data_IF_267436663195
#
_entry.id   IF_267436663195
#
_cell.length_a   1.000
_cell.length_b   1.000
_cell.length_c   1.000
_cell.angle_alpha   90.00
_cell.angle_beta   90.00
_cell.angle_gamma   90.00
#
_symmetry.space_group_name_H-M   'P 1'
#
loop_
_entity.id
_entity.type
_entity.pdbx_description
1 polymer ?
#
# COMPACT_ATOMS: atom_id res chain seq x y z
N UNK A 1 -11.35 24.91 4.33
CA UNK A 1 -9.55 24.51 4.67
C UNK A 1 -9.27 25.99 4.08
N UNK A 2 -8.05 26.62 4.57
CA UNK A 2 -7.31 27.63 4.23
C UNK A 2 -6.49 26.77 3.37
N UNK A 3 -6.25 28.01 2.38
CA UNK A 3 -5.21 27.72 1.49
C UNK A 3 -3.90 26.98 1.83
N UNK A 4 -3.34 27.12 2.95
CA UNK A 4 -1.84 26.54 3.47
C UNK A 4 -1.89 25.50 3.79
N UNK A 5 -3.21 24.68 4.33
CA UNK A 5 -3.25 23.32 4.18
C UNK A 5 -3.62 21.78 3.57
N UNK A 6 -3.88 22.82 2.32
CA UNK A 6 -4.19 22.02 0.58
C UNK A 6 -2.76 22.40 0.42
N UNK A 7 -2.41 23.42 0.33
CA UNK A 7 -0.91 23.22 -0.43
C UNK A 7 0.25 22.43 0.62
N UNK A 8 -0.24 22.21 1.59
CA UNK A 8 1.21 21.26 2.36
C UNK A 8 0.33 19.84 2.00
N UNK A 9 -0.89 19.28 1.66
CA UNK A 9 -1.27 17.93 1.32
C UNK A 9 -0.48 17.45 -0.25
N UNK A 10 -0.54 18.45 -0.84
CA UNK A 10 -0.07 18.36 -1.86
C UNK A 10 1.32 18.03 -2.36
N UNK A 11 2.41 19.25 -1.24
CA UNK A 11 3.86 19.00 -1.41
C UNK A 11 3.99 17.80 -0.75
N UNK A 12 3.25 17.60 0.29
CA UNK A 12 3.69 16.42 1.03
C UNK A 12 3.85 14.92 0.52
N UNK A 13 2.76 14.86 -0.89
CA UNK A 13 2.19 13.46 -1.45
C UNK A 13 3.34 13.92 -2.42
N UNK A 14 3.55 15.35 -3.09
CA UNK A 14 5.12 15.07 -4.27
C UNK A 14 6.24 14.61 -3.63
N UNK A 15 6.58 14.98 -2.34
CA UNK A 15 7.76 14.56 -1.62
C UNK A 15 7.36 12.79 -1.73
N UNK A 16 6.98 12.40 -1.11
CA UNK A 16 6.79 11.05 -1.27
C UNK A 16 6.78 10.11 -2.26
N UNK A 17 6.43 10.95 -3.23
CA UNK A 17 5.62 10.44 -4.29
C UNK A 17 7.28 10.23 -5.22
N UNK A 18 8.21 11.31 -5.15
CA UNK A 18 9.16 11.80 -5.91
C UNK A 18 10.16 10.67 -4.64
N UNK A 19 10.24 10.07 -3.42
CA UNK A 19 10.85 9.39 -3.01
C UNK A 19 10.76 7.81 -3.66
N UNK A 20 9.34 7.75 -3.67
CA UNK A 20 9.53 6.08 -4.22
C UNK A 20 9.58 6.10 -5.79
N UNK A 21 9.49 7.54 -6.46
CA UNK A 21 10.46 7.66 -7.49
C UNK A 21 12.11 6.98 -7.40
N UNK A 22 12.77 7.93 -6.40
CA UNK A 22 14.14 7.38 -6.28
C UNK A 22 14.68 5.63 -5.96
N UNK A 23 13.97 5.38 -5.18
CA UNK A 23 13.58 3.50 -5.17
C UNK A 23 13.64 2.93 -6.32
N UNK A 24 12.75 3.59 -7.27
CA UNK A 24 12.26 2.82 -8.60
C UNK A 24 13.25 2.60 -9.86
N UNK A 25 13.69 1.69 -10.68
CA UNK A 25 14.56 1.34 -11.66
C UNK A 25 13.69 0.80 -12.70
N UNK A 26 14.15 0.97 -13.91
CA UNK A 26 13.63 0.37 -15.10
C UNK A 26 13.23 -1.02 -15.14
N UNK A 27 14.02 -2.16 -14.50
CA UNK A 27 14.02 -3.15 -14.27
C UNK A 27 12.74 -4.12 -13.17
N UNK A 28 12.27 -2.64 -12.54
CA UNK A 28 10.73 -3.37 -11.48
C UNK A 28 9.83 -2.99 -12.66
N UNK A 29 9.68 -1.99 -13.37
CA UNK A 29 9.03 -2.36 -14.57
C UNK A 29 9.05 -4.23 -15.88
N UNK A 30 10.25 -4.31 -15.64
CA UNK A 30 10.36 -5.56 -16.69
C UNK A 30 10.05 -6.64 -15.82
N UNK A 31 9.93 -6.71 -13.95
CA UNK A 31 9.46 -7.73 -13.36
C UNK A 31 8.13 -7.86 -13.65
N UNK A 32 7.33 -7.56 -14.08
CA UNK A 32 5.96 -7.45 -14.63
C UNK A 32 5.91 -9.48 -15.27
N UNK A 33 6.72 -8.98 -16.05
CA UNK A 33 7.01 -10.41 -16.98
C UNK A 33 7.51 -11.65 -16.17
N UNK A 34 8.42 -11.12 -15.34
CA UNK A 34 9.04 -12.37 -14.69
C UNK A 34 8.08 -13.15 -13.38
N UNK A 35 7.22 -12.45 -12.83
CA UNK A 35 6.08 -13.11 -12.06
C UNK A 35 4.96 -12.49 -12.64
N UNK A 36 4.15 -13.18 -13.75
CA UNK A 36 3.01 -12.86 -14.38
C UNK A 36 1.68 -12.92 -13.85
N UNK A 37 2.16 -13.89 -13.00
CA UNK A 37 0.51 -14.81 -12.40
C UNK A 37 0.38 -13.74 -11.36
N UNK A 38 1.40 -13.40 -10.13
CA UNK A 38 1.51 -12.43 -9.50
C UNK A 38 1.62 -10.99 -9.38
N UNK A 39 1.39 -11.02 -10.47
CA UNK A 39 1.27 -9.00 -11.31
C UNK A 39 -0.16 -9.02 -11.44
N UNK A 40 -0.71 -10.07 -11.93
CA UNK A 40 -1.95 -9.90 -12.14
C UNK A 40 -3.03 -10.14 -11.48
N UNK A 41 -2.63 -11.04 -10.01
CA UNK A 41 -3.60 -11.39 -9.27
C UNK A 41 -3.15 -9.86 -8.60
N UNK A 42 -2.31 -9.38 -7.87
CA UNK A 42 -2.27 -7.95 -7.27
C UNK A 42 -2.81 -7.10 -7.54
N UNK A 43 -2.80 -6.91 -9.07
CA UNK A 43 -3.91 -5.78 -9.87
C UNK A 43 -5.09 -6.12 -10.10
N UNK A 44 -5.44 -7.35 -9.66
CA UNK A 44 -6.92 -7.95 -9.25
C UNK A 44 -7.59 -7.68 -7.72
N UNK A 45 -6.53 -7.85 -7.30
CA UNK A 45 -7.21 -7.56 -5.81
C UNK A 45 -6.90 -6.12 -5.21
N UNK A 46 -6.23 -5.21 -6.31
CA UNK A 46 -6.26 -3.60 -5.95
C UNK A 46 -7.19 -3.47 -6.67
N UNK A 47 -7.38 -3.41 -8.02
CA UNK A 47 -8.40 -2.67 -8.68
C UNK A 47 -10.04 -3.23 -9.00
N UNK A 48 -10.06 -3.87 -8.57
CA UNK A 48 -11.19 -4.86 -8.40
C UNK A 48 -12.17 -5.61 -7.30
N UNK A 49 -11.34 -6.26 -6.81
CA UNK A 49 -11.95 -7.36 -5.64
C UNK A 49 -11.96 -6.01 -4.32
N UNK A 50 -10.81 -5.01 -3.98
CA UNK A 50 -10.80 -4.40 -2.98
C UNK A 50 -12.20 -3.15 -2.95
N UNK A 51 -12.16 -2.76 -3.95
CA UNK A 51 -13.72 -1.93 -4.08
C UNK A 51 -14.91 -2.46 -4.07
N UNK A 52 -15.14 -3.86 -4.57
CA UNK A 52 -15.90 -5.04 -4.42
C UNK A 52 -16.22 -5.32 -2.87
N UNK A 53 -15.00 -5.31 -2.30
CA UNK A 53 -14.65 -6.23 -0.70
C UNK A 53 -15.44 -4.39 -0.07
N UNK A 54 -14.64 -3.15 -0.06
CA UNK A 54 -15.35 -2.49 -0.06
C UNK A 54 -17.07 -2.15 0.14
N UNK A 55 -17.41 -1.89 -1.09
CA UNK A 55 -18.55 -2.04 -1.45
C UNK A 55 -19.54 -2.87 -0.73
N UNK A 56 -19.34 -4.23 -0.56
CA UNK A 56 -19.82 -5.05 0.02
C UNK A 56 -19.96 -4.86 1.61
N UNK A 57 -18.89 -4.33 2.43
CA UNK A 57 -18.87 -4.17 3.68
C UNK A 57 -19.59 -2.54 4.10
N UNK A 58 -19.78 -1.32 3.09
CA UNK A 58 -20.96 -1.01 2.91
C UNK A 58 -21.97 -0.84 3.23
N UNK A 59 -22.75 -2.19 2.26
CA UNK A 59 -23.83 -3.09 2.35
C UNK A 59 -24.04 -3.06 3.44
N UNK A 60 -22.76 -3.98 4.71
CA UNK A 60 -22.91 -4.59 5.68
C UNK A 60 -23.00 -3.92 7.11
N UNK A 61 -22.50 -2.58 6.75
CA UNK A 61 -22.41 -1.65 8.29
C UNK A 61 -23.53 -0.88 7.75
N UNK A 62 -23.80 -0.45 9.09
CA UNK A 62 -24.83 0.79 8.78
C UNK A 62 -24.04 2.39 9.15
N UNK A 63 -23.11 2.31 7.79
CA UNK A 63 -22.35 3.51 8.17
C UNK A 63 -22.87 4.99 7.39
N UNK A 64 -22.49 6.55 7.52
CA UNK A 64 -23.21 7.41 6.97
C UNK A 64 -22.63 7.27 5.58
N UNK A 65 -23.32 7.97 4.61
CA UNK A 65 -22.82 8.57 3.49
C UNK A 65 -21.50 9.00 3.15
N UNK A 66 -20.65 9.63 3.96
CA UNK A 66 -19.76 10.07 4.21
C UNK A 66 -18.81 8.91 4.47
N UNK A 67 -18.89 8.13 5.34
CA UNK A 67 -17.91 7.64 5.66
C UNK A 67 -18.21 6.35 4.33
N UNK A 68 -19.60 5.73 3.57
CA UNK A 68 -19.19 5.25 2.70
C UNK A 68 -18.75 5.61 1.38
N UNK A 69 -18.27 6.60 1.40
CA UNK A 69 -18.23 7.54 0.05
C UNK A 69 -16.43 7.63 0.31
N UNK A 70 -15.90 7.94 1.95
CA UNK A 70 -14.72 8.27 2.08
C UNK A 70 -13.60 6.68 1.95
N UNK A 71 -14.34 5.49 2.44
CA UNK A 71 -14.12 4.13 2.25
C UNK A 71 -13.99 3.49 0.58
N UNK A 72 -15.27 4.20 -0.55
CA UNK A 72 -14.52 3.58 -1.34
C UNK A 72 -13.76 4.86 -2.15
N UNK A 73 -13.37 5.38 -1.94
CA UNK A 73 -12.05 6.80 -2.29
C UNK A 73 -10.94 5.75 -1.92
N UNK A 74 -10.63 5.85 -0.68
CA UNK A 74 -9.50 4.91 0.16
C UNK A 74 -9.43 3.55 -0.69
N UNK A 75 -10.52 2.75 -0.70
CA UNK A 75 -10.22 1.77 -1.72
C UNK A 75 -10.03 1.72 -3.16
N UNK A 76 -10.22 2.82 -3.87
CA UNK A 76 -9.46 3.14 -5.33
C UNK A 76 -8.00 3.42 -5.07
N UNK A 77 -7.77 3.49 -4.30
CA UNK A 77 -6.23 4.37 -3.67
C UNK A 77 -5.30 3.05 -4.10
N UNK A 78 -4.14 2.63 -4.24
CA UNK A 78 -3.02 1.80 -4.58
C UNK A 78 -2.66 1.89 -3.34
N UNK A 79 -1.76 0.88 -3.00
CA UNK A 79 -0.44 0.65 -1.59
C UNK A 79 0.50 2.14 -2.03
N UNK A 80 0.75 2.32 -0.96
CA UNK A 80 1.97 3.22 -0.58
C UNK A 80 3.43 2.95 -0.57
N UNK A 81 4.29 3.68 -0.66
CA UNK A 81 5.87 3.80 -0.30
C UNK A 81 5.81 2.63 1.11
N UNK A 82 4.86 2.79 2.63
CA UNK A 82 4.91 1.97 3.09
C UNK A 82 4.70 0.74 3.35
N UNK A 83 4.12 0.18 2.34
CA UNK A 83 3.60 -1.43 1.73
C UNK A 83 5.25 -2.05 1.36
N UNK A 84 5.85 -1.16 1.08
CA UNK A 84 7.37 -1.73 0.31
C UNK A 84 8.14 -2.00 1.45
N UNK A 85 8.19 -1.42 2.45
CA UNK A 85 8.77 -0.75 4.08
C UNK A 85 8.02 -2.35 4.61
N UNK A 86 6.73 -2.45 5.21
CA UNK A 86 6.26 -3.50 5.70
C UNK A 86 6.22 -4.76 5.26
N UNK A 87 6.28 -4.82 3.53
CA UNK A 87 6.91 -6.19 2.80
C UNK A 87 7.85 -6.75 2.84
N UNK A 88 9.33 -5.53 3.38
CA UNK A 88 9.98 -5.63 3.73
C UNK A 88 10.78 -6.36 5.31
N UNK A 89 10.27 -5.67 5.99
CA UNK A 89 10.16 -6.46 7.34
C UNK A 89 9.67 -7.96 7.77
N UNK A 90 8.35 -8.25 6.91
CA UNK A 90 8.33 -9.21 6.80
C UNK A 90 8.60 -10.49 6.13
N UNK A 91 9.76 -10.24 5.88
CA UNK A 91 10.60 -11.08 4.67
C UNK A 91 9.90 -11.54 3.04
N UNK A 92 8.62 -10.93 3.14
CA UNK A 92 8.26 -11.03 1.58
C UNK A 92 9.07 -10.31 0.26
N UNK A 93 8.35 -10.79 -0.58
CA UNK A 93 9.43 -10.20 -2.00
C UNK A 93 9.33 -8.85 -2.05
N UNK A 94 10.02 -8.20 -1.60
CA UNK A 94 10.33 -6.45 -1.88
C UNK A 94 9.85 -5.95 -3.01
N UNK A 95 10.97 -6.93 -4.24
CA UNK A 95 10.94 -6.71 -5.49
C UNK A 95 9.77 -6.26 -6.36
N UNK A 96 8.56 -7.62 -5.59
CA UNK A 96 7.33 -7.72 -6.42
C UNK A 96 6.29 -6.49 -5.97
N UNK A 97 6.37 -6.48 -4.72
CA UNK A 97 5.80 -5.16 -3.86
C UNK A 97 6.28 -3.82 -4.56
N UNK A 98 7.14 -3.48 -5.06
CA UNK A 98 7.88 -2.18 -5.52
C UNK A 98 7.19 -1.95 -6.85
N UNK A 99 7.07 -3.47 -7.53
CA UNK A 99 6.84 -3.16 -9.20
C UNK A 99 5.26 -3.03 -8.72
N UNK A 100 3.86 -3.87 -7.97
CA UNK A 100 2.68 -3.77 -7.99
C UNK A 100 2.41 -2.15 -7.26
N UNK A 101 3.35 -2.07 -6.51
CA UNK A 101 2.98 -0.34 -6.12
C UNK A 101 2.98 0.82 -7.22
N UNK A 102 3.69 0.71 -7.86
CA UNK A 102 4.73 1.55 -8.93
C UNK A 102 3.79 1.44 -9.91
N UNK A 103 3.00 0.13 -10.41
CA UNK A 103 2.11 -0.04 -11.27
C UNK A 103 1.02 0.19 -10.87
N UNK A 104 0.44 0.19 -10.04
CA UNK A 104 -0.79 0.21 -9.73
C UNK A 104 -1.43 1.84 -9.50
N UNK A 105 -0.10 2.49 -8.87
CA UNK A 105 0.33 3.64 -8.93
C UNK A 105 -0.49 4.94 -10.24
N UNK A 106 0.02 3.91 -11.39
CA UNK A 106 -0.25 4.78 -12.48
C UNK A 106 -1.55 4.11 -13.17
N UNK A 107 -1.98 3.18 -13.17
CA UNK A 107 -3.16 2.38 -13.18
C UNK A 107 -4.39 3.45 -12.51
N UNK A 108 -4.24 3.36 -11.21
CA UNK A 108 -5.18 4.50 -10.67
C UNK A 108 -5.47 5.55 -10.75
N UNK A 109 -4.63 6.26 -11.87
CA UNK A 109 -5.02 7.56 -12.47
C UNK A 109 -6.18 7.75 -12.97
N UNK A 110 -6.25 6.73 -13.86
CA UNK A 110 -7.78 6.33 -14.18
C UNK A 110 -8.55 5.56 -13.37
N UNK A 111 -8.30 4.97 -12.60
CA UNK A 111 -9.37 3.73 -11.64
C UNK A 111 -9.71 4.67 -11.20
N UNK A 112 -8.82 5.45 -10.17
CA UNK A 112 -9.70 6.56 -8.97
C UNK A 112 -10.97 7.43 -9.81
N UNK A 113 -10.77 8.29 -10.33
CA UNK A 113 -12.00 8.89 -10.84
C UNK A 113 -13.13 8.02 -11.01
N UNK A 114 -12.99 6.71 -11.77
CA UNK A 114 -13.95 5.97 -12.05
C UNK A 114 -14.81 5.46 -10.81
N UNK A 115 -14.36 5.08 -9.72
CA UNK A 115 -14.51 4.35 -8.60
C UNK A 115 -15.15 5.55 -7.77
N UNK A 116 -14.49 6.94 -7.87
CA UNK A 116 -15.18 7.72 -6.66
C UNK A 116 -16.66 8.70 -7.11
N UNK A 117 -16.65 8.65 -8.94
CA UNK A 117 -18.07 8.65 -9.59
C UNK A 117 -18.68 7.86 -9.22
N UNK A 118 -18.45 6.36 -9.04
CA UNK A 118 -19.64 5.52 -8.59
C UNK A 118 -19.90 5.39 -7.16
N UNK A 119 -19.02 6.20 -6.58
CA UNK A 119 -19.45 6.22 -4.82
C UNK A 119 -20.41 7.09 -4.70
N UNK A 120 -19.93 8.31 -5.98
CA UNK A 120 -20.79 9.67 -5.35
C UNK A 120 -22.21 9.78 -6.15
N UNK A 121 -21.86 8.80 -7.14
CA UNK A 121 -23.65 8.53 -7.74
C UNK A 121 -24.20 7.66 -6.71
N UNK A 122 -23.69 6.93 -6.14
CA UNK A 122 -24.55 5.34 -5.69
C UNK A 122 -24.86 6.02 -3.61
N UNK A 123 -23.85 6.76 -3.12
CA UNK A 123 -24.17 7.32 -2.16
C UNK A 123 -24.62 8.74 -1.67
N UNK A 124 -24.56 9.81 -2.48
CA UNK A 124 -24.72 11.21 -2.55
C UNK A 124 -26.43 11.39 -2.65
N UNK A 125 -26.35 12.77 -1.97
CA UNK A 125 -28.37 12.73 -1.58
C UNK A 125 -28.71 13.60 -2.82
N UNK A 126 -28.57 13.05 -4.27
CA UNK A 126 -29.10 13.62 -5.26
C UNK A 126 -28.51 15.14 -5.46
N UNK A 127 -27.44 15.42 -5.07
CA UNK A 127 -26.92 16.78 -5.71
C UNK A 127 -25.90 15.96 -6.44
N UNK A 128 -26.06 16.32 -7.76
CA UNK A 128 -25.05 15.85 -8.61
C UNK A 128 -23.64 16.39 -8.42
N UNK A 129 -23.11 16.31 -7.51
CA UNK A 129 -21.26 16.19 -7.46
C UNK A 129 -21.15 15.28 -8.72
N UNK A 130 -21.27 16.04 -10.00
CA UNK A 130 -20.13 15.45 -10.99
C UNK A 130 -19.00 16.18 -10.71
N UNK A 131 -18.03 15.37 -9.98
CA UNK A 131 -16.38 15.56 -9.99
C UNK A 131 -15.64 15.72 -11.39
N UNK A 132 -15.16 17.16 -11.53
CA UNK A 132 -15.18 16.99 -13.01
C UNK A 132 -14.43 15.89 -12.95
N UNK A 133 -14.26 14.40 -14.02
CA UNK A 133 -13.11 13.98 -13.87
C UNK A 133 -11.93 14.22 -14.60
N UNK A 134 -12.01 14.61 -15.55
CA UNK A 134 -10.56 16.05 -15.79
C UNK A 134 -9.70 16.77 -14.69
N UNK A 135 -10.15 16.90 -13.23
CA UNK A 135 -9.80 17.65 -12.75
C UNK A 135 -9.14 16.75 -12.03
N UNK A 136 -9.85 15.51 -11.66
CA UNK A 136 -9.18 14.55 -10.69
C UNK A 136 -7.75 14.16 -11.27
N UNK A 137 -8.49 13.60 -12.79
CA UNK A 137 -6.95 13.22 -13.56
C UNK A 137 -6.00 14.30 -13.53
N UNK A 138 -6.38 15.18 -14.16
CA UNK A 138 -5.11 15.89 -13.63
C UNK A 138 -4.32 16.55 -12.62
N UNK A 139 -4.97 16.14 -11.83
CA UNK A 139 -4.67 16.50 -10.13
C UNK A 139 -3.96 15.31 -9.50
N UNK A 140 -4.02 13.84 -10.22
CA UNK A 140 -3.74 12.41 -10.01
C UNK A 140 -2.14 13.13 -10.69
N UNK A 141 -2.04 13.09 -12.19
CA UNK A 141 -0.86 13.49 -12.87
C UNK A 141 -0.14 14.09 -12.30
N UNK A 142 -0.36 15.09 -11.84
CA UNK A 142 1.09 16.19 -11.14
C UNK A 142 1.26 15.35 -10.11
N UNK A 143 0.48 15.01 -8.71
CA UNK A 143 0.51 14.48 -7.33
C UNK A 143 1.40 13.31 -7.38
N UNK A 144 1.19 12.35 -8.53
CA UNK A 144 1.51 10.55 -8.58
C UNK A 144 2.53 10.86 -10.00
N UNK A 145 2.45 10.86 -10.94
CA UNK A 145 2.83 10.80 -12.21
C UNK A 145 4.32 11.43 -12.42
N UNK A 146 4.36 12.56 -12.63
CA UNK A 146 5.45 13.77 -12.11
C UNK A 146 6.42 13.66 -11.06
N UNK A 147 5.74 13.49 -9.79
CA UNK A 147 7.40 13.54 -9.05
C UNK A 147 7.52 11.63 -9.31
N UNK A 148 7.40 10.81 -9.39
CA UNK A 148 7.72 9.66 -9.48
C UNK A 148 8.54 9.83 -10.74
N UNK A 149 8.33 10.11 -11.98
CA UNK A 149 8.97 10.12 -12.88
C UNK A 149 10.50 10.74 -13.17
N UNK A 150 10.48 12.57 -12.53
CA UNK A 150 11.26 12.81 -11.58
C UNK A 150 11.98 12.41 -11.02
N UNK A 151 11.72 11.22 -9.67
CA UNK A 151 12.38 10.28 -8.98
C UNK A 151 13.31 10.00 -9.64
N UNK A 152 12.28 8.75 -10.79
CA UNK A 152 13.01 8.13 -11.28
C UNK A 152 14.11 8.21 -12.26
N UNK A 153 14.29 9.50 -12.80
CA UNK A 153 15.10 10.01 -13.69
C UNK A 153 15.96 10.36 -13.10
N UNK A 154 16.05 11.35 -12.03
CA UNK A 154 17.54 11.55 -10.50
C UNK A 154 18.01 10.52 -10.31
N UNK A 155 17.26 9.11 -9.83
CA UNK A 155 17.64 7.73 -9.73
C UNK A 155 18.52 6.96 -10.72
N UNK A 156 18.14 7.05 -12.26
CA UNK A 156 18.57 6.79 -13.55
C UNK A 156 19.78 7.46 -13.59
N UNK A 157 19.90 9.02 -13.86
CA UNK A 157 20.99 9.88 -13.97
C UNK A 157 21.84 9.76 -12.88
N UNK A 158 21.86 10.43 -11.77
CA UNK A 158 22.24 10.17 -10.61
C UNK A 158 22.13 9.49 -9.34
N UNK A 159 22.58 7.98 -9.47
CA UNK A 159 21.99 6.61 -8.53
C UNK A 159 22.73 7.25 -7.08
N UNK A 160 24.28 7.71 -7.00
CA UNK A 160 24.41 8.51 -5.65
C UNK A 160 23.66 8.86 -5.10
N UNK A 161 23.15 9.84 -5.94
CA UNK A 161 22.65 11.21 -5.04
C UNK A 161 20.89 10.55 -4.67
N UNK A 162 20.46 9.70 -5.44
CA UNK A 162 19.49 8.99 -4.92
C UNK A 162 19.33 8.09 -3.67
N UNK A 163 20.89 7.37 -3.71
CA UNK A 163 21.12 6.53 -2.43
C UNK A 163 21.50 7.32 -1.72
N UNK A 164 21.78 8.55 -1.66
CA UNK A 164 21.92 9.17 0.14
C UNK A 164 20.57 9.90 0.03
N UNK A 165 19.91 9.92 -0.75
CA UNK A 165 18.08 10.54 -0.60
C UNK A 165 17.13 9.57 0.08
N UNK A 166 17.69 8.33 -0.31
CA UNK A 166 16.86 7.13 0.38
C UNK A 166 15.82 7.66 1.99
N UNK A 167 16.95 7.40 2.62
CA UNK A 167 16.80 7.81 4.55
C UNK A 167 16.06 9.17 4.56
N UNK A 168 16.52 10.04 4.28
CA UNK A 168 15.86 11.40 4.18
C UNK A 168 14.59 11.50 3.55
N UNK A 169 14.47 11.14 2.44
CA UNK A 169 12.99 11.13 2.00
C UNK A 169 12.13 9.82 3.29
N UNK A 170 12.51 9.25 3.03
CA UNK A 170 11.85 7.73 4.34
C UNK A 170 11.38 8.92 5.58
N UNK A 171 12.13 9.63 6.41
CA UNK A 171 12.26 10.43 7.23
C UNK A 171 11.17 10.73 7.39
N UNK A 172 10.85 12.07 5.86
CA UNK A 172 10.66 12.69 5.77
C UNK A 172 8.79 12.55 5.64
N UNK A 173 8.74 11.21 4.79
CA UNK A 173 7.44 10.37 4.23
C UNK A 173 6.65 10.35 5.85
N UNK A 174 7.51 9.87 6.79
CA UNK A 174 7.24 9.05 8.21
C UNK A 174 6.56 10.11 8.49
N UNK A 175 6.97 11.57 8.32
CA UNK A 175 6.95 12.52 9.80
C UNK A 175 5.62 13.36 8.71
N UNK A 176 5.73 13.52 7.46
CA UNK A 176 4.52 14.32 6.96
C UNK A 176 3.52 13.44 7.41
N UNK A 177 3.46 11.69 7.13
CA UNK A 177 2.33 11.17 7.42
C UNK A 177 1.59 11.62 8.92
N UNK A 178 2.90 11.55 9.76
CA UNK A 178 2.38 12.41 11.28
C UNK A 178 1.52 12.89 11.38
N UNK A 179 2.13 14.27 10.56
CA UNK A 179 2.07 16.00 10.23
C UNK A 179 0.23 15.47 10.03
N UNK A 180 0.04 14.73 9.20
CA UNK A 180 -1.65 14.72 8.29
C UNK A 180 -1.97 14.14 9.23
N UNK A 181 -2.39 13.20 9.67
CA UNK A 181 -2.93 12.77 10.79
C UNK A 181 -3.08 13.38 11.99
N UNK A 182 -2.06 14.25 12.57
CA UNK A 182 -2.17 14.87 14.04
C UNK A 182 -3.13 16.47 13.44
N UNK A 183 -3.24 16.59 11.79
CA UNK A 183 -3.77 17.63 11.76
C UNK A 183 -5.35 17.60 11.67
N UNK A 184 -5.60 16.50 10.97
CA UNK A 184 -7.14 15.88 11.18
C UNK A 184 -7.40 15.95 12.49
N UNK A 185 -6.72 14.88 13.72
CA UNK A 185 -7.08 14.88 14.77
C UNK A 185 -7.50 16.31 15.71
N UNK A 186 -6.20 17.20 15.30
CA UNK A 186 -6.75 19.10 15.77
C UNK A 186 -8.19 19.15 15.07
N UNK A 187 -7.83 19.38 13.94
CA UNK A 187 -9.34 19.72 13.48
C UNK A 187 -10.37 19.17 13.68
N UNK A 188 -10.84 17.78 13.81
CA UNK A 188 -12.05 17.10 14.34
C UNK A 188 -12.03 16.55 15.69
N UNK A 189 -11.02 17.41 16.54
CA UNK A 189 -11.09 16.98 17.99
C UNK A 189 -12.85 16.64 18.89
N UNK A 190 -13.58 17.89 18.29
CA UNK A 190 -14.42 17.59 19.10
C UNK A 190 -15.54 16.68 18.90
N UNK A 191 -14.99 16.28 17.42
CA UNK A 191 -16.39 15.46 16.94
C UNK A 191 -15.31 13.78 17.04
N UNK A 192 -14.05 13.57 17.15
CA UNK A 192 -13.15 12.43 17.02
C UNK A 192 -13.54 11.37 17.40
N UNK A 193 -13.81 10.94 18.75
CA UNK A 193 -14.17 9.88 19.07
C UNK A 193 -15.61 9.52 18.65
N UNK A 194 -16.41 10.44 18.17
CA UNK A 194 -17.94 9.83 17.41
C UNK A 194 -17.38 8.89 15.90
N UNK A 195 -16.38 10.13 15.17
CA UNK A 195 -16.07 9.54 14.10
C UNK A 195 -15.10 8.76 13.87
N UNK A 196 -14.20 8.48 14.69
CA UNK A 196 -13.57 7.17 15.08
C UNK A 196 -14.17 6.12 15.48
N UNK A 197 -15.55 6.03 16.25
CA UNK A 197 -16.58 5.05 16.26
C UNK A 197 -17.04 4.61 15.28
N UNK A 198 -17.74 5.13 14.44
CA UNK A 198 -18.64 5.31 13.55
C UNK A 198 -17.42 4.84 12.18
N UNK A 199 -16.62 5.02 12.01
CA UNK A 199 -15.57 4.74 10.96
C UNK A 199 -14.76 3.50 10.96
N UNK A 200 -14.67 3.41 12.43
CA UNK A 200 -13.14 2.13 12.63
C UNK A 200 -13.77 0.66 12.92
N UNK A 201 -15.09 0.51 13.09
CA UNK A 201 -15.45 -0.99 12.69
C UNK A 201 -15.27 -1.71 11.13
N UNK A 202 -15.92 -0.53 10.30
CA UNK A 202 -15.90 -0.87 8.43
C UNK A 202 -14.36 -0.93 8.16
N UNK A 203 -13.05 0.08 8.65
CA UNK A 203 -12.02 0.24 7.99
C UNK A 203 -11.15 -0.54 8.17
N UNK A 204 -11.32 -1.61 9.71
CA UNK A 204 -10.64 -2.57 9.77
C UNK A 204 -11.21 -3.52 9.30
N UNK A 205 -12.37 -3.96 9.44
CA UNK A 205 -12.65 -4.87 8.51
C UNK A 205 -12.47 -5.28 7.34
N UNK A 206 -12.54 -4.17 6.09
CA UNK A 206 -11.77 -3.78 5.29
C UNK A 206 -10.12 -4.18 5.11
N UNK A 207 -9.67 -3.58 5.83
CA UNK A 207 -8.08 -3.94 6.15
C UNK A 207 -7.87 -5.48 6.47
N UNK A 208 -8.26 -5.82 7.62
CA UNK A 208 -8.14 -7.37 7.63
C UNK A 208 -8.89 -8.38 6.42
N UNK A 209 -10.05 -8.14 6.01
CA UNK A 209 -10.87 -8.71 4.55
C UNK A 209 -9.75 -8.71 3.63
N UNK A 210 -9.50 -7.49 2.93
CA UNK A 210 -8.49 -7.06 2.15
C UNK A 210 -6.82 -8.16 1.72
N UNK A 211 -6.50 -8.27 3.19
CA UNK A 211 -4.88 -9.08 3.25
C UNK A 211 -5.76 -10.35 3.18
N UNK A 212 -6.18 -10.80 3.79
CA UNK A 212 -7.11 -12.16 3.63
C UNK A 212 -7.47 -13.03 1.97
N UNK A 213 -8.26 -12.45 1.87
CA UNK A 213 -8.68 -12.08 0.12
C UNK A 213 -7.15 -11.77 -0.63
N UNK A 214 -6.45 -11.33 -0.70
CA UNK A 214 -5.56 -11.10 -1.07
C UNK A 214 -3.78 -12.57 -0.83
N UNK A 215 -3.98 -12.76 0.51
CA UNK A 215 -3.19 -14.21 0.97
C UNK A 215 -4.46 -15.24 0.01
N UNK A 216 -5.18 -15.51 0.48
CA UNK A 216 -6.30 -16.78 -0.01
C UNK A 216 -5.77 -17.04 -1.32
N UNK A 217 -6.02 -15.83 -1.94
CA UNK A 217 -6.03 -15.69 -3.62
C UNK A 217 -4.60 -15.95 -4.48
N UNK A 218 -3.48 -15.12 -2.99
CA UNK A 218 -2.50 -15.86 -3.90
C UNK A 218 -2.13 -17.16 -3.63
N UNK A 219 -2.71 -18.12 -2.47
CA UNK A 219 -2.67 -19.38 -2.19
C UNK A 219 -3.20 -20.13 -3.31
N UNK A 220 -4.48 -20.02 -3.93
CA UNK A 220 -5.19 -20.58 -4.84
C UNK A 220 -4.65 -20.79 -6.29
N UNK A 221 -4.20 -19.43 -6.25
CA UNK A 221 -3.19 -19.91 -7.99
C UNK A 221 -1.64 -20.29 -7.19
N UNK A 222 -1.38 -20.99 -6.35
CA UNK A 222 -0.22 -21.64 -6.06
C UNK A 222 0.82 -20.30 -6.27
N UNK A 223 0.63 -19.32 -5.74
CA UNK A 223 1.99 -18.59 -5.58
C UNK A 223 3.07 -19.07 -4.51
N UNK A 224 4.29 -18.98 -4.37
CA UNK A 224 5.36 -18.92 -3.29
C UNK A 224 4.69 -17.76 -2.37
N UNK A 225 5.51 -18.79 -1.32
CA UNK A 225 5.09 -18.28 0.30
C UNK A 225 5.10 -16.53 0.30
N UNK A 226 6.60 -16.00 -0.15
CA UNK A 226 7.01 -14.71 0.39
C UNK A 226 6.01 -14.05 -0.75
N UNK A 227 5.62 -14.26 -2.10
CA UNK A 227 4.89 -13.69 -3.11
C UNK A 227 3.42 -13.47 -2.63
N UNK A 228 3.13 -14.83 -1.92
CA UNK A 228 1.67 -14.18 -1.60
C UNK A 228 1.62 -13.30 -0.18
N UNK A 229 2.28 -13.53 0.50
CA UNK A 229 2.45 -13.10 1.71
C UNK A 229 3.02 -11.13 1.35
N UNK A 230 3.40 -10.78 -0.13
CA UNK A 230 3.75 -9.39 -0.62
C UNK A 230 2.45 -9.04 -1.25
N UNK A 231 1.40 -10.12 -1.28
CA UNK A 231 0.22 -9.64 -2.10
C UNK A 231 -0.94 -9.22 -1.04
N UNK A 232 -0.58 -10.17 -0.25
CA UNK A 232 -1.71 -9.42 1.34
C UNK A 232 -1.37 -8.62 1.95
N UNK A 233 0.16 -8.13 2.25
CA UNK A 233 0.78 -6.91 2.58
C UNK A 233 0.63 -5.41 1.31
N UNK A 234 0.59 -6.00 0.25
CA UNK A 234 -0.06 -5.13 -0.56
C UNK A 234 -1.59 -4.02 -0.69
N UNK A 235 -2.46 -5.57 -0.26
CA UNK A 235 -3.69 -5.57 -0.51
C UNK A 235 -4.27 -4.39 0.62
N UNK A 236 -3.58 -4.77 1.71
CA UNK A 236 -3.92 -4.22 3.19
C UNK A 236 -3.20 -2.82 3.38
N UNK A 237 -1.72 -2.30 2.60
CA UNK A 237 -1.37 -1.22 3.34
C UNK A 237 -1.77 -0.26 1.88
N UNK A 238 -2.54 0.67 2.29
CA UNK A 238 -3.14 1.38 1.07
C UNK A 238 -2.41 2.94 1.40
N UNK A 239 -2.49 3.52 0.25
CA UNK A 239 -1.92 5.02 0.28
C UNK A 239 -2.51 5.75 0.82
N UNK A 240 -2.79 5.70 2.11
CA UNK A 240 -3.75 6.50 3.14
C UNK A 240 -4.02 8.33 3.00
N UNK A 241 -2.31 8.38 2.81
CA UNK A 241 -2.19 10.25 2.35
C UNK A 241 -2.49 10.59 0.62
N UNK A 242 -2.45 9.92 0.00
CA UNK A 242 -3.38 9.83 -1.10
C UNK A 242 -4.63 9.74 -1.08
N UNK A 243 -5.40 8.74 -0.13
CA UNK A 243 -6.72 9.07 -0.23
C UNK A 243 -7.38 10.08 0.19
N UNK A 244 -6.63 10.75 1.57
CA UNK A 244 -6.99 12.13 1.85
C UNK A 244 -6.51 12.94 1.51
N UNK A 245 -6.23 13.17 0.23
CA UNK A 245 -5.75 14.20 -0.31
C UNK A 245 -6.63 14.09 -2.25
N UNK A 246 -7.22 13.19 -2.44
CA UNK A 246 -8.38 12.97 -3.17
C UNK A 246 -9.19 13.25 -2.45
N UNK A 247 -9.53 12.80 -1.54
CA UNK A 247 -10.82 13.46 -0.63
C UNK A 247 -11.00 14.82 -0.54
N UNK A 248 -10.31 15.76 -0.42
CA UNK A 248 -9.59 16.83 -0.47
C UNK A 248 -10.32 17.67 -1.67
N UNK A 249 -10.26 17.23 -2.98
CA UNK A 249 -10.31 17.52 -4.49
C UNK A 249 -11.89 17.60 -4.53
N UNK A 250 -12.61 17.10 -3.25
CA UNK A 250 -14.06 17.32 -3.07
C UNK A 250 -14.65 17.60 -2.02
N UNK A 251 -14.68 17.00 -0.93
CA UNK A 251 -14.84 17.43 0.59
C UNK A 251 -13.51 16.66 1.57
N UNK A 252 -12.99 17.60 2.58
CA UNK A 252 -12.24 17.02 3.37
C UNK A 252 -12.33 15.89 4.13
N UNK A 253 -13.55 15.94 4.73
CA UNK A 253 -14.42 15.23 5.79
C UNK A 253 -14.58 13.70 5.24
N UNK A 254 -14.40 13.16 3.45
CA UNK A 254 -14.41 12.24 2.96
C UNK A 254 -13.13 11.51 3.32
N UNK A 255 -12.29 12.31 3.70
CA UNK A 255 -10.66 11.80 4.07
C UNK A 255 -10.88 11.31 5.56
N UNK A 256 -11.57 11.19 6.21
CA UNK A 256 -11.42 10.78 7.52
C UNK A 256 -10.99 9.34 7.19
N UNK A 257 -12.08 8.48 7.20
CA UNK A 257 -12.31 6.75 7.10
C UNK A 257 -10.32 6.71 6.69
N UNK A 258 -9.38 7.32 5.61
CA UNK A 258 -8.47 6.88 5.28
C UNK A 258 -7.29 7.29 6.23
N UNK A 259 -8.11 8.20 7.07
CA UNK A 259 -6.85 8.65 8.54
C UNK A 259 -7.16 7.59 9.44
N UNK A 260 -8.17 6.84 9.50
CA UNK A 260 -8.63 5.77 10.88
C UNK A 260 -7.64 4.75 10.21
N UNK A 261 -8.04 4.25 8.86
CA UNK A 261 -7.25 3.02 8.34
C UNK A 261 -5.82 3.47 8.29
N UNK A 262 -4.83 4.45 7.55
CA UNK A 262 -4.02 4.58 8.27
C UNK A 262 -3.36 4.85 9.54
N UNK A 263 -3.81 4.99 10.37
CA UNK A 263 -3.25 4.69 11.36
C UNK A 263 -3.43 3.22 12.10
N UNK A 264 -4.05 2.37 11.87
CA UNK A 264 -4.58 1.38 12.27
C UNK A 264 -3.73 0.15 11.62
N UNK A 265 -3.74 0.42 10.14
CA UNK A 265 -3.43 -0.97 9.21
C UNK A 265 -1.85 -1.24 9.95
N UNK A 266 -1.07 -0.62 10.30
CA UNK A 266 0.58 -1.25 10.86
C UNK A 266 -0.07 -1.75 12.01
N UNK A 267 -1.10 -1.76 12.73
CA UNK A 267 -0.99 -2.81 13.71
C UNK A 267 -1.95 -4.27 13.01
N UNK A 268 -2.58 -4.03 12.38
CA UNK A 268 -2.87 -5.56 11.63
C UNK A 268 -1.90 -5.87 11.03
N UNK A 269 -1.01 -5.31 10.30
CA UNK A 269 0.13 -5.71 9.52
C UNK A 269 1.19 -6.52 10.37
N UNK A 270 1.25 -6.44 11.60
CA UNK A 270 1.88 -6.97 12.79
C UNK A 270 1.64 -8.44 12.35
N UNK A 271 0.60 -8.99 12.43
CA UNK A 271 0.33 -10.17 11.93
C UNK A 271 1.20 -11.07 11.25
N UNK A 272 0.98 -10.62 9.51
CA UNK A 272 1.92 -11.05 8.77
C UNK A 272 3.06 -10.82 8.93
N UNK A 273 3.57 -9.50 9.27
CA UNK A 273 4.91 -9.45 9.75
C UNK A 273 5.94 -10.24 10.61
N UNK A 274 5.03 -11.13 11.45
CA UNK A 274 5.71 -12.04 12.34
C UNK A 274 5.64 -13.64 12.03
N UNK A 275 4.69 -13.84 11.12
CA UNK A 275 4.64 -15.10 10.49
C UNK A 275 5.46 -14.90 9.58
N UNK A 276 5.78 -13.92 8.27
CA UNK A 276 6.86 -13.76 7.70
C UNK A 276 8.34 -14.37 8.30
N UNK A 277 8.43 -13.10 9.25
CA UNK A 277 10.04 -12.91 10.29
C UNK A 277 10.01 -14.93 10.75
N UNK A 278 9.06 -15.29 11.55
CA UNK A 278 9.50 -16.77 11.39
C UNK A 278 9.36 -17.49 11.18
N UNK A 279 8.46 -17.77 10.02
CA UNK A 279 9.05 -18.65 8.76
C UNK A 279 10.47 -18.31 8.23
N UNK A 280 11.14 -17.18 8.24
CA UNK A 280 12.18 -16.86 7.66
C UNK A 280 12.98 -17.27 8.47
N UNK A 281 13.28 -17.17 9.71
CA UNK A 281 13.75 -18.12 10.97
C UNK A 281 14.12 -19.60 10.85
N UNK A 282 12.85 -20.02 10.25
CA UNK A 282 12.96 -21.18 10.78
C UNK A 282 13.26 -22.03 9.20
N UNK A 283 13.29 -21.26 7.85
CA UNK A 283 13.87 -21.74 6.95
C UNK A 283 15.74 -21.71 6.88
N UNK A 284 16.24 -20.79 7.29
CA UNK A 284 17.46 -20.27 8.05
C UNK A 284 18.09 -21.70 9.23
N UNK A 285 17.43 -21.89 9.84
CA UNK A 285 17.72 -23.01 10.95
C UNK A 285 17.92 -24.37 9.90
N UNK A 286 17.10 -24.59 9.01
CA UNK A 286 17.22 -25.66 8.46
C UNK A 286 18.21 -26.29 7.74
N UNK A 287 18.63 -25.04 6.50
CA UNK A 287 19.21 -24.67 5.92
C UNK A 287 20.96 -25.07 6.92
N UNK A 288 21.01 -24.88 7.94
CA UNK A 288 22.19 -24.67 8.67
C UNK A 288 22.34 -26.09 9.32
N UNK A 289 21.18 -26.40 9.58
CA UNK A 289 20.90 -28.18 10.03
C UNK A 289 21.90 -29.14 8.80
N UNK A 290 21.07 -28.76 7.72
CA UNK A 290 21.23 -29.50 6.45
C UNK A 290 22.94 -29.27 6.10
N UNK A 291 23.44 -28.19 6.48
CA UNK A 291 25.04 -28.24 5.88
C UNK A 291 25.75 -28.66 6.99
N UNK A 292 25.27 -28.93 8.27
CA UNK A 292 25.93 -29.47 9.33
C UNK A 292 25.99 -30.87 9.02
N UNK A 293 24.76 -31.59 8.75
CA UNK A 293 25.01 -33.13 8.50
C UNK A 293 25.54 -33.54 7.07
N UNK A 294 25.72 -32.29 6.47
CA UNK A 294 26.47 -32.99 5.03
C UNK A 294 28.44 -32.87 5.44
N UNK A 295 28.30 -32.24 6.27
CA UNK A 295 29.59 -32.25 6.71
C UNK A 295 30.34 -33.13 7.60
N UNK A 296 29.38 -33.74 8.59
CA UNK A 296 29.56 -34.85 8.93
C UNK A 296 29.38 -36.40 8.13
N UNK A 297 28.69 -36.27 6.72
CA UNK A 297 29.00 -36.82 6.38
C UNK A 297 30.39 -37.38 5.52
N UNK A 298 30.49 -36.29 5.25
CA UNK A 298 31.98 -36.00 4.43
C UNK A 298 33.47 -36.28 5.07
N UNK A 299 33.44 -36.18 6.36
CA UNK A 299 34.43 -36.24 7.20
C UNK A 299 34.28 -38.27 8.10
N UNK A 300 33.15 -38.09 7.61
CA UNK A 300 33.06 -40.26 8.25
C UNK A 300 33.56 -40.54 6.74
N UNK A 301 33.21 -40.42 5.38
CA UNK A 301 33.74 -41.04 4.13
C UNK A 301 35.44 -40.65 4.21
N UNK A 302 36.15 -39.87 4.53
CA UNK A 302 37.03 -39.55 4.61
C UNK A 302 38.10 -40.22 5.65
N UNK A 303 37.48 -40.42 7.03
CA UNK A 303 37.79 -41.43 7.73
C UNK A 303 38.19 -43.16 7.14
N UNK A 304 36.81 -43.33 6.46
CA UNK A 304 36.93 -44.85 5.45
C UNK A 304 37.93 -45.04 4.75
N UNK A 305 38.11 -44.20 3.90
CA UNK A 305 38.63 -43.58 2.74
C UNK A 305 40.56 -43.96 3.21
N UNK A 306 40.72 -43.44 4.70
CA UNK A 306 42.57 -43.24 5.07
C UNK A 306 42.40 -44.59 5.72
N UNK A 307 41.75 -45.87 5.49
CA UNK A 307 42.06 -47.19 6.89
C UNK A 307 42.15 -48.27 6.07
N UNK A 308 41.96 -48.06 4.75
CA UNK A 308 42.20 -49.38 3.71
C UNK A 308 43.70 -48.46 3.01
#
# INVERSE_FOLDING_TARGET
MDSGSKIFLIVSLFIIMMGMGLSLTKEDFKRVLQYPKAVFLGFLNQIILLPCIAFGLIQLFDVTKEIAIGVMILAACPGGPTSNLVTHLAKGNTALSVTLTAINSIVTIITIPLIVNFALGGFSSGEEISSPVGDIIGALIVIIAIPLVIGMAIKNKKPAVAKKMDKPVRIASTVIIILVIVGIVIKERDQLVERISESFAIVISLNIATMLVGFLTAKMVKLKFKEALTICLESGNQNGTLAIQVSSLIDITLGFPAAVYSLFMYFTAAVPIIIGITKAKKESQNIDEDLDLSKFKDETILDKESTD
#
